data_IF_515057815318
#
_entry.id   IF_515057815318
#
_cell.length_a   1.000
_cell.length_b   1.000
_cell.length_c   1.000
_cell.angle_alpha   90.00
_cell.angle_beta   90.00
_cell.angle_gamma   90.00
#
_symmetry.space_group_name_H-M   'P 1'
#
loop_
_entity.id
_entity.type
_entity.pdbx_description
1 polymer ?
#
# COMPACT_ATOMS: atom_id res chain seq x y z
N UNK A 1 2.44 -20.40 -42.70
CA UNK A 1 1.29 -21.34 -43.05
C UNK A 1 0.42 -20.13 -42.45
N UNK A 2 -1.11 -20.19 -43.38
CA UNK A 2 -2.06 -19.28 -43.41
C UNK A 2 -2.67 -19.45 -42.35
N UNK A 3 -2.65 -20.48 -41.65
CA UNK A 3 -3.45 -21.30 -40.32
C UNK A 3 -2.81 -20.38 -39.15
N UNK A 4 -1.51 -20.05 -39.57
CA UNK A 4 -0.79 -19.09 -38.35
C UNK A 4 -0.83 -17.95 -38.31
N UNK A 5 -1.04 -17.29 -39.59
CA UNK A 5 -1.63 -16.02 -39.45
C UNK A 5 -2.79 -15.62 -39.46
N UNK A 6 -3.47 -16.02 -39.41
CA UNK A 6 -4.70 -16.36 -38.45
C UNK A 6 -4.72 -16.25 -37.24
N UNK A 7 -4.34 -17.50 -36.67
CA UNK A 7 -4.37 -17.82 -35.21
C UNK A 7 -3.55 -16.34 -34.64
N UNK A 8 -2.27 -15.86 -35.77
CA UNK A 8 -1.53 -14.63 -34.41
C UNK A 8 -3.08 -13.40 -34.53
N UNK A 9 -3.32 -12.88 -35.87
CA UNK A 9 -4.33 -12.51 -36.55
C UNK A 9 -5.18 -12.12 -34.82
N UNK A 10 -5.83 -13.24 -34.72
CA UNK A 10 -6.88 -13.28 -34.01
C UNK A 10 -6.41 -13.09 -32.45
N UNK A 11 -5.33 -13.84 -31.72
CA UNK A 11 -4.35 -13.29 -31.09
C UNK A 11 -4.20 -11.52 -30.63
N UNK A 12 -3.95 -11.55 -31.58
CA UNK A 12 -3.47 -9.64 -31.39
C UNK A 12 -4.83 -9.10 -31.37
N UNK A 13 -5.91 -9.21 -32.15
CA UNK A 13 -7.43 -8.41 -31.95
C UNK A 13 -7.79 -8.88 -30.86
N UNK A 14 -7.42 -10.05 -30.18
CA UNK A 14 -8.12 -10.57 -28.68
C UNK A 14 -7.27 -9.65 -27.74
N UNK A 15 -6.01 -9.46 -27.80
CA UNK A 15 -5.26 -8.85 -27.16
C UNK A 15 -5.58 -6.77 -27.14
N UNK A 16 -5.61 -6.53 -28.35
CA UNK A 16 -6.20 -5.05 -28.53
C UNK A 16 -7.89 -4.62 -28.24
N UNK A 17 -8.17 -5.85 -27.94
CA UNK A 17 -9.87 -5.84 -27.31
C UNK A 17 -9.52 -5.79 -25.64
N UNK A 18 -8.98 -6.73 -25.02
CA UNK A 18 -8.24 -6.34 -23.79
C UNK A 18 -8.03 -5.77 -23.32
N UNK A 19 -7.12 -4.76 -24.17
CA UNK A 19 -6.44 -3.32 -23.61
C UNK A 19 -7.21 -2.36 -23.64
N UNK A 20 -8.13 -2.51 -24.47
CA UNK A 20 -9.19 -0.99 -24.73
C UNK A 20 -9.80 -0.95 -23.57
N UNK A 21 -10.60 -2.77 -23.50
CA UNK A 21 -11.61 -2.71 -22.17
C UNK A 21 -10.71 -2.57 -20.69
N UNK A 22 -9.72 -2.66 -20.45
CA UNK A 22 -8.74 -2.05 -19.18
C UNK A 22 -8.80 -1.15 -19.59
N UNK A 23 -8.38 -0.06 -20.60
CA UNK A 23 -8.39 1.34 -20.77
C UNK A 23 -9.65 1.98 -20.13
N UNK A 24 -10.47 1.36 -20.65
CA UNK A 24 -12.33 1.87 -20.61
C UNK A 24 -12.79 1.71 -18.82
N UNK A 25 -12.10 0.72 -18.68
CA UNK A 25 -12.68 0.20 -16.84
C UNK A 25 -11.48 1.24 -16.17
N UNK A 26 -10.46 1.37 -16.58
CA UNK A 26 -9.48 2.59 -15.85
C UNK A 26 -10.01 4.18 -16.04
N UNK A 27 -10.56 4.50 -16.97
CA UNK A 27 -11.80 6.15 -17.53
C UNK A 27 -12.93 5.87 -16.27
N UNK A 28 -13.70 4.37 -16.09
CA UNK A 28 -14.86 4.45 -15.38
C UNK A 28 -14.25 4.63 -14.19
N UNK A 29 -13.76 3.92 -13.62
CA UNK A 29 -12.67 3.96 -12.48
C UNK A 29 -12.30 5.30 -11.69
N UNK A 30 -11.77 6.14 -12.37
CA UNK A 30 -11.32 7.32 -12.06
C UNK A 30 -11.88 7.89 -12.01
N UNK A 31 -13.32 8.22 -12.49
CA UNK A 31 -14.63 9.15 -12.20
C UNK A 31 -15.35 8.30 -11.43
N UNK A 32 -15.59 7.18 -11.23
CA UNK A 32 -16.34 6.88 -9.93
C UNK A 32 -16.00 5.04 -9.54
N UNK A 33 -15.63 4.49 -8.38
CA UNK A 33 -15.04 3.66 -7.90
C UNK A 33 -15.98 2.68 -8.37
N UNK A 34 -17.47 2.60 -7.77
CA UNK A 34 -18.37 1.63 -8.33
C UNK A 34 -18.79 1.82 -9.98
N UNK A 35 -18.63 2.57 -10.90
CA UNK A 35 -18.59 2.33 -12.22
C UNK A 35 -17.66 1.22 -12.76
N UNK A 36 -16.36 1.81 -12.35
CA UNK A 36 -15.35 0.95 -12.99
C UNK A 36 -15.90 -0.85 -12.32
N UNK A 37 -15.84 -0.75 -11.36
CA UNK A 37 -15.78 -2.23 -10.77
C UNK A 37 -17.52 -3.05 -11.59
N UNK A 38 -18.15 -2.11 -11.45
CA UNK A 38 -19.27 -2.78 -12.54
C UNK A 38 -19.31 -2.96 -13.77
N UNK A 39 -18.28 -2.21 -14.46
CA UNK A 39 -18.12 -2.06 -15.60
C UNK A 39 -16.94 -3.48 -15.97
N UNK A 40 -15.62 -3.71 -14.66
CA UNK A 40 -14.89 -4.78 -15.02
C UNK A 40 -16.15 -6.31 -14.72
N UNK A 41 -16.59 -6.37 -13.63
CA UNK A 41 -17.63 -7.53 -14.17
C UNK A 41 -18.47 -7.57 -15.25
N UNK A 42 -19.08 -6.81 -15.92
CA UNK A 42 -19.78 -6.94 -16.93
C UNK A 42 -19.03 -7.53 -18.21
N UNK A 43 -17.97 -7.19 -18.51
CA UNK A 43 -16.84 -7.74 -19.68
C UNK A 43 -15.94 -8.91 -18.64
N UNK A 44 -16.39 -9.78 -17.52
CA UNK A 44 -16.30 -10.97 -17.01
C UNK A 44 -15.06 -11.08 -16.32
N UNK A 45 -13.85 -9.67 -16.45
CA UNK A 45 -12.79 -9.58 -15.81
C UNK A 45 -12.61 -9.79 -14.15
N UNK A 46 -13.49 -9.61 -13.22
CA UNK A 46 -14.10 -9.94 -12.26
C UNK A 46 -14.91 -10.81 -12.28
N UNK A 47 -14.19 -11.93 -11.55
CA UNK A 47 -14.80 -13.11 -10.90
C UNK A 47 -16.15 -13.15 -9.83
N UNK A 48 -16.77 -12.65 -9.06
CA UNK A 48 -17.81 -12.42 -8.25
C UNK A 48 -18.89 -13.82 -7.70
N UNK A 49 -17.88 -14.47 -8.28
CA UNK A 49 -18.43 -16.05 -7.62
C UNK A 49 -18.45 -16.22 -6.32
N UNK A 50 -17.31 -15.47 -6.14
CA UNK A 50 -16.74 -15.47 -4.47
C UNK A 50 -15.90 -14.10 -4.16
N UNK A 51 -16.19 -13.93 -2.94
CA UNK A 51 -15.48 -12.70 -2.19
C UNK A 51 -13.97 -12.53 -2.30
N UNK A 52 -13.39 -14.08 -2.28
CA UNK A 52 -12.07 -14.18 -2.78
C UNK A 52 -11.42 -13.82 -4.42
N UNK A 53 -12.36 -14.72 -4.57
CA UNK A 53 -12.20 -14.43 -6.22
C UNK A 53 -12.17 -12.63 -6.78
N UNK A 54 -13.31 -12.12 -6.16
CA UNK A 54 -13.56 -10.74 -6.55
C UNK A 54 -12.47 -9.90 -5.81
N UNK A 55 -12.24 -10.87 -4.46
CA UNK A 55 -10.93 -9.42 -4.14
C UNK A 55 -9.30 -9.93 -5.18
N UNK A 56 -9.20 -10.62 -5.26
CA UNK A 56 -8.18 -10.99 -6.24
C UNK A 56 -8.06 -10.63 -7.47
N UNK A 57 -9.25 -10.30 -8.10
CA UNK A 57 -9.23 -9.30 -9.49
C UNK A 57 -9.27 -8.52 -9.32
N UNK A 58 -9.91 -7.64 -8.06
CA UNK A 58 -9.75 -6.09 -8.21
C UNK A 58 -8.12 -6.01 -7.77
N UNK A 59 -7.69 -6.53 -6.80
CA UNK A 59 -6.11 -6.23 -6.49
C UNK A 59 -5.28 -6.62 -8.01
N UNK A 60 -5.81 -7.38 -8.41
CA UNK A 60 -5.16 -7.39 -10.03
C UNK A 60 -4.82 -6.39 -10.79
N UNK A 61 -6.50 -5.57 -10.99
CA UNK A 61 -6.57 -4.69 -11.54
C UNK A 61 -5.86 -3.41 -10.77
N UNK A 62 -5.94 -3.08 -9.96
CA UNK A 62 -4.86 -2.04 -8.68
C UNK A 62 -3.56 -2.22 -9.43
N UNK A 63 -2.98 -3.35 -9.44
CA UNK A 63 -1.66 -3.68 -9.56
C UNK A 63 -1.09 -3.34 -10.94
N UNK A 64 -1.77 -3.94 -11.87
CA UNK A 64 -1.30 -4.03 -13.02
C UNK A 64 -2.10 -3.48 -14.08
N UNK A 65 -2.83 -2.33 -14.00
CA UNK A 65 -3.08 -1.19 -14.67
C UNK A 65 -3.11 -0.24 -14.63
N UNK A 66 -2.47 0.62 -15.39
CA UNK A 66 -1.77 1.76 -15.73
C UNK A 66 -2.76 3.11 -15.44
N UNK A 67 -2.34 3.91 -15.12
CA UNK A 67 -3.09 5.43 -14.99
C UNK A 67 -4.81 5.19 -14.42
N UNK A 68 -4.35 4.10 -13.23
CA UNK A 68 -5.35 4.56 -12.12
C UNK A 68 -5.33 5.90 -11.37
N UNK A 69 -6.13 6.18 -11.04
CA UNK A 69 -6.19 7.40 -9.76
C UNK A 69 -6.01 6.80 -8.50
N UNK A 70 -4.53 7.22 -8.10
CA UNK A 70 -4.21 6.56 -6.91
C UNK A 70 -4.70 6.94 -5.74
N UNK A 71 -5.53 8.29 -5.40
CA UNK A 71 -7.01 8.37 -4.50
C UNK A 71 -7.99 7.23 -4.66
N UNK A 72 -8.63 6.82 -5.40
CA UNK A 72 -9.25 5.87 -5.60
C UNK A 72 -8.75 4.56 -5.26
N UNK A 73 -7.54 4.28 -5.47
CA UNK A 73 -7.42 2.93 -4.90
C UNK A 73 -7.24 3.03 -3.34
N UNK A 74 -6.98 4.29 -2.76
CA UNK A 74 -6.23 3.99 -1.59
C UNK A 74 -7.83 4.36 -0.92
N UNK A 75 -8.53 5.25 -1.08
CA UNK A 75 -10.18 5.06 -0.74
C UNK A 75 -10.63 3.45 -0.91
N UNK A 76 -10.44 2.98 -1.81
CA UNK A 76 -11.11 1.62 -1.68
C UNK A 76 -10.17 0.67 -1.09
N UNK A 77 -8.96 0.75 -1.10
CA UNK A 77 -8.14 -0.27 0.18
C UNK A 77 -8.16 0.23 1.52
N UNK A 78 -8.77 1.57 1.72
CA UNK A 78 -8.66 1.96 3.44
C UNK A 78 -10.25 1.44 3.71
N UNK A 79 -11.18 1.65 2.93
CA UNK A 79 -13.03 0.93 3.46
C UNK A 79 -12.76 -0.22 4.41
N UNK A 80 -13.78 0.17 5.06
CA UNK A 80 -14.22 -1.33 5.96
C UNK A 80 -15.35 -2.24 5.90
N UNK A 81 -14.78 -2.64 4.26
CA UNK A 81 -15.83 -3.50 3.97
C UNK A 81 -14.99 -5.10 3.83
N UNK A 82 -16.08 -5.80 3.79
CA UNK A 82 -15.65 -7.48 3.65
C UNK A 82 -14.34 -7.13 2.20
N UNK A 83 -15.45 -6.79 1.02
CA UNK A 83 -14.58 -6.81 0.41
C UNK A 83 -13.11 -6.31 -0.03
N UNK A 84 -12.93 -4.81 0.63
CA UNK A 84 -11.73 -3.68 0.29
C UNK A 84 -11.05 -4.35 1.24
N UNK A 85 -10.83 -5.08 2.57
CA UNK A 85 -10.36 -5.30 3.39
C UNK A 85 -9.51 -6.73 2.27
N UNK A 86 -9.98 -7.97 2.47
CA UNK A 86 -10.24 -8.96 1.82
C UNK A 86 -9.15 -8.71 0.53
N UNK A 87 -9.07 -7.22 -0.79
CA UNK A 87 -8.96 -7.26 -1.72
C UNK A 87 -7.45 -6.34 -0.98
N UNK A 88 -7.19 -5.83 0.06
CA UNK A 88 -6.14 -4.99 0.49
C UNK A 88 -5.16 -6.08 1.05
N UNK A 89 -5.60 -7.24 1.65
CA UNK A 89 -4.94 -8.82 1.87
C UNK A 89 -4.15 -9.05 0.31
N UNK A 90 -5.04 -9.03 -0.79
CA UNK A 90 -4.62 -9.85 -1.83
C UNK A 90 -3.69 -8.79 -3.01
N UNK A 91 -3.88 -7.27 -2.71
CA UNK A 91 -3.00 -6.42 -2.82
C UNK A 91 -1.79 -6.78 -2.20
N UNK A 92 -1.39 -6.72 -0.93
CA UNK A 92 -0.36 -6.87 -0.26
C UNK A 92 0.43 -7.97 -0.51
N UNK A 93 -0.43 -8.69 -0.65
CA UNK A 93 0.41 -10.10 -1.26
C UNK A 93 0.74 -10.17 -2.25
N UNK A 94 0.33 -9.20 -3.68
CA UNK A 94 0.67 -9.26 -4.85
C UNK A 94 2.61 -8.54 -4.85
N UNK A 95 2.90 -8.02 -3.78
CA UNK A 95 4.29 -7.29 -3.49
C UNK A 95 5.18 -9.00 -2.96
N UNK A 96 6.52 -8.73 -3.41
CA UNK A 96 7.21 -9.51 -3.03
C UNK A 96 8.51 -8.80 -1.98
N UNK A 97 8.36 -8.71 -0.94
CA UNK A 97 9.46 -7.86 0.30
C UNK A 97 10.58 -8.66 0.62
N UNK A 98 10.97 -9.92 0.05
CA UNK A 98 11.74 -10.83 0.69
C UNK A 98 13.25 -10.04 0.49
N UNK A 99 13.81 -10.08 1.58
CA UNK A 99 15.29 -9.88 1.96
C UNK A 99 15.61 -8.10 1.42
N UNK A 100 13.91 -7.46 1.23
CA UNK A 100 14.15 -5.70 1.04
C UNK A 100 14.11 -5.46 2.13
N UNK A 101 14.73 -3.96 2.74
CA UNK A 101 14.86 -3.27 3.75
C UNK A 101 13.40 -2.66 3.97
N UNK A 102 12.91 -2.73 5.23
CA UNK A 102 11.96 -2.23 5.58
C UNK A 102 11.15 -0.84 4.98
N UNK A 103 11.83 0.16 4.62
CA UNK A 103 11.96 1.76 4.45
C UNK A 103 11.58 1.55 2.66
N UNK A 104 12.46 0.79 2.19
CA UNK A 104 12.26 -0.12 0.62
C UNK A 104 10.93 -0.57 0.36
N UNK A 105 10.67 -1.61 1.31
CA UNK A 105 9.80 -1.98 1.43
C UNK A 105 8.23 -1.07 1.40
N UNK A 106 8.09 -0.45 2.12
CA UNK A 106 7.39 0.65 2.47
C UNK A 106 7.43 2.02 1.27
N UNK A 107 8.59 2.17 0.87
CA UNK A 107 8.42 3.16 -0.45
C UNK A 107 7.21 2.51 -1.76
N UNK A 108 7.96 1.26 -2.02
CA UNK A 108 7.36 0.62 -2.79
C UNK A 108 6.29 0.59 -2.59
N UNK A 109 5.23 -0.29 -1.61
CA UNK A 109 4.28 0.16 -1.77
C UNK A 109 2.92 1.16 -1.64
N UNK A 110 3.39 2.17 -0.85
CA UNK A 110 3.08 3.25 -0.85
C UNK A 110 2.85 4.42 -1.70
N UNK A 111 4.06 3.81 -2.75
CA UNK A 111 4.08 4.51 -4.06
C UNK A 111 3.22 4.26 -5.06
N UNK A 112 2.00 3.37 -4.62
CA UNK A 112 1.30 2.35 -5.50
C UNK A 112 -0.13 3.11 -5.64
N UNK A 113 -0.60 4.36 -4.55
CA UNK A 113 -1.83 4.71 -3.45
C UNK A 113 -1.52 5.01 -3.21
N UNK A 114 -2.25 6.45 -2.50
CA UNK A 114 -2.83 7.79 -1.71
C UNK A 114 -3.26 7.11 -0.56
N UNK A 115 -2.52 7.16 0.25
CA UNK A 115 -2.62 6.70 1.62
C UNK A 115 -4.03 8.07 1.72
N UNK A 116 -5.46 7.23 2.36
CA UNK A 116 -6.55 7.94 2.92
C UNK A 116 -5.87 8.51 4.03
N UNK A 117 -6.56 9.81 4.50
CA UNK A 117 -6.74 10.54 5.29
C UNK A 117 -7.10 10.43 7.01
N UNK A 118 -7.67 9.35 7.00
CA UNK A 118 -8.16 9.04 8.20
C UNK A 118 -7.42 7.37 8.73
N UNK A 119 -6.97 7.99 10.32
CA UNK A 119 -6.49 7.35 11.17
C UNK A 119 -6.69 5.53 11.31
N UNK A 120 -7.66 5.15 11.21
CA UNK A 120 -8.49 4.10 11.26
C UNK A 120 -8.06 3.27 9.40
N UNK A 121 -8.49 4.33 8.28
CA UNK A 121 -8.10 3.67 7.05
C UNK A 121 -5.92 2.94 6.99
N UNK A 122 -5.82 4.17 7.22
CA UNK A 122 -4.17 4.20 7.47
C UNK A 122 -4.04 2.63 8.66
N UNK A 123 -4.46 2.22 9.68
CA UNK A 123 -3.98 1.40 10.77
C UNK A 123 -4.30 0.33 9.83
N UNK A 124 -5.24 -0.14 8.96
CA UNK A 124 -5.80 -1.28 8.53
C UNK A 124 -4.58 -1.51 6.89
N UNK A 125 -4.18 -0.29 6.71
CA UNK A 125 -3.28 -0.40 5.64
C UNK A 125 -1.90 -0.55 6.07
N UNK A 126 -1.24 -0.30 7.28
CA UNK A 126 -0.13 -0.67 7.75
C UNK A 126 -0.13 -1.79 7.93
N UNK A 127 -1.54 -2.60 8.78
CA UNK A 127 -1.26 -3.56 9.35
C UNK A 127 -1.14 -4.84 8.40
N UNK A 128 -1.98 -4.46 7.38
CA UNK A 128 -1.47 -5.57 6.08
C UNK A 128 -0.32 -5.60 5.29
N UNK A 129 0.34 -4.16 5.15
CA UNK A 129 1.61 -3.66 4.67
C UNK A 129 2.59 -5.01 5.65
N UNK A 130 2.78 -4.39 6.94
CA UNK A 130 3.08 -4.98 8.23
C UNK A 130 3.17 -6.98 8.26
N UNK A 131 1.93 -7.43 8.11
CA UNK A 131 1.85 -8.92 8.18
C UNK A 131 2.54 -9.45 7.10
N UNK A 132 2.04 -9.02 5.66
CA UNK A 132 3.10 -9.70 4.36
C UNK A 132 4.63 -9.09 4.51
N UNK A 133 4.83 -7.89 4.85
CA UNK A 133 6.45 -8.17 5.25
C UNK A 133 7.04 -9.03 6.04
N UNK A 134 6.58 -9.01 7.68
CA UNK A 134 6.91 -10.20 8.40
C UNK A 134 6.67 -11.82 7.86
N UNK A 135 6.08 -11.51 6.69
CA UNK A 135 6.09 -13.34 6.33
C UNK A 135 6.42 -13.44 5.55
N UNK A 136 7.58 -12.12 4.91
CA UNK A 136 8.20 -12.45 3.86
C UNK A 136 9.42 -12.37 4.45
N UNK A 137 10.04 -12.09 5.45
CA UNK A 137 11.05 -11.97 6.31
C UNK A 137 10.92 -12.59 7.78
N UNK A 138 10.89 -13.72 8.07
CA UNK A 138 10.24 -14.08 9.39
C UNK A 138 11.36 -13.87 10.29
N UNK A 139 12.79 -13.91 9.64
CA UNK A 139 13.74 -14.03 10.80
C UNK A 139 14.55 -12.88 11.55
N UNK A 140 13.60 -11.84 10.88
CA UNK A 140 14.21 -10.30 11.20
C UNK A 140 13.18 -9.82 12.33
N UNK A 141 12.03 -10.31 12.81
CA UNK A 141 11.07 -9.81 14.05
C UNK A 141 10.61 -11.18 14.81
N UNK A 142 10.27 -10.94 15.68
CA UNK A 142 10.13 -11.98 16.70
C UNK A 142 8.54 -11.78 16.83
N UNK A 143 7.66 -11.28 16.34
CA UNK A 143 6.62 -11.58 16.12
C UNK A 143 5.95 -10.05 14.96
N UNK A 144 4.49 -10.65 14.50
CA UNK A 144 3.97 -9.52 13.75
C UNK A 144 3.67 -8.50 13.71
N UNK A 145 3.37 -7.97 15.57
CA UNK A 145 3.19 -6.63 16.01
C UNK A 145 4.22 -5.98 15.94
N UNK A 146 5.65 -6.56 16.38
CA UNK A 146 6.89 -5.80 16.16
C UNK A 146 7.39 -5.08 14.45
N UNK A 147 6.36 -5.39 14.11
CA UNK A 147 6.62 -5.44 12.34
C UNK A 147 5.96 -4.29 12.01
N UNK A 148 4.53 -4.52 12.70
CA UNK A 148 3.85 -3.64 12.46
C UNK A 148 3.73 -1.80 13.06
N UNK A 149 4.34 -2.11 14.65
CA UNK A 149 4.61 -1.28 15.35
C UNK A 149 6.00 -0.36 15.32
N UNK A 150 6.95 -1.03 13.98
CA UNK A 150 7.92 -0.43 13.54
C UNK A 150 7.58 0.25 12.18
N UNK A 151 6.56 -0.41 11.35
CA UNK A 151 6.22 0.24 10.13
C UNK A 151 5.73 1.64 10.76
N UNK A 152 4.78 1.55 11.19
CA UNK A 152 3.50 2.45 11.92
C UNK A 152 4.98 3.45 12.29
N UNK A 153 5.81 3.55 13.25
CA UNK A 153 6.87 4.21 13.66
C UNK A 153 7.55 5.19 12.66
N UNK A 154 8.02 4.30 11.57
CA UNK A 154 8.40 5.29 10.59
C UNK A 154 7.99 6.28 9.37
N UNK A 155 5.96 5.75 9.39
CA UNK A 155 5.54 6.65 8.92
C UNK A 155 5.25 8.06 9.98
N UNK A 156 5.28 8.04 11.32
CA UNK A 156 5.23 8.78 12.14
C UNK A 156 7.11 9.63 11.51
N UNK A 157 7.94 8.86 11.59
CA UNK A 157 9.01 9.46 12.08
C UNK A 157 9.26 10.29 10.46
N UNK A 158 8.81 9.80 9.36
CA UNK A 158 8.38 10.49 8.00
C UNK A 158 7.87 11.50 8.29
N UNK A 159 7.01 11.79 9.37
CA UNK A 159 5.94 12.62 9.16
C UNK A 159 6.48 13.81 10.20
N UNK A 160 7.31 13.82 11.08
CA UNK A 160 7.75 14.53 12.07
C UNK A 160 8.90 14.93 11.46
N UNK A 161 9.69 14.14 10.19
CA UNK A 161 11.00 15.13 9.94
C UNK A 161 10.96 15.77 8.64
N UNK A 162 9.35 15.39 7.84
CA UNK A 162 9.28 16.05 6.48
C UNK A 162 7.94 16.83 6.68
N UNK A 163 6.75 16.99 7.67
CA UNK A 163 6.00 17.86 7.33
C UNK A 163 6.20 18.75 7.98
N UNK A 164 6.06 20.06 6.75
CA UNK A 164 6.35 21.61 7.50
C UNK A 164 5.60 22.38 8.42
N UNK A 165 4.42 21.64 8.55
CA UNK A 165 4.04 22.60 9.53
C UNK A 165 4.51 21.28 10.95
N UNK A 166 5.31 20.69 10.91
CA UNK A 166 5.77 20.16 12.47
C UNK A 166 7.21 20.82 12.57
N UNK A 167 7.36 21.97 13.74
CA UNK A 167 8.66 22.44 13.92
C UNK A 167 9.72 22.49 14.44
N UNK A 168 10.04 21.20 14.84
CA UNK A 168 11.09 20.60 16.24
C UNK A 168 11.35 19.09 15.90
N UNK A 169 10.75 18.55 14.63
CA UNK A 169 11.09 17.65 13.67
C UNK A 169 10.94 16.47 14.99
N UNK A 170 12.05 15.25 14.83
CA UNK A 170 11.97 14.59 15.52
C UNK A 170 13.70 14.01 15.67
N UNK A 171 14.30 13.38 16.78
CA UNK A 171 15.48 13.23 17.11
C UNK A 171 15.61 11.78 16.79
N UNK A 172 16.87 11.16 16.81
CA UNK A 172 17.04 9.95 16.99
C UNK A 172 16.78 8.90 18.01
N UNK A 173 17.06 9.77 19.43
CA UNK A 173 16.57 9.35 20.43
C UNK A 173 15.57 9.25 20.95
N UNK A 174 14.37 10.72 20.38
CA UNK A 174 12.95 10.22 20.15
C UNK A 174 12.52 9.10 19.78
N UNK A 175 13.07 9.05 18.54
CA UNK A 175 12.65 7.49 17.19
C UNK A 175 12.66 6.43 18.37
N UNK A 176 14.07 6.24 18.63
CA UNK A 176 14.72 4.96 19.32
C UNK A 176 13.61 4.82 20.91
N UNK A 177 13.51 5.86 21.40
CA UNK A 177 12.61 5.50 22.91
C UNK A 177 11.33 4.89 22.29
N UNK A 178 10.43 6.17 21.37
CA UNK A 178 9.20 4.93 21.20
C UNK A 178 9.18 4.13 20.53
N UNK A 179 10.37 3.34 19.70
CA UNK A 179 10.05 1.82 19.39
C UNK A 179 10.69 0.73 20.75
N UNK A 180 11.56 1.64 21.52
CA UNK A 180 11.60 0.87 22.76
C UNK A 180 10.34 0.36 23.79
N UNK A 181 9.09 1.85 23.62
CA UNK A 181 8.28 1.60 24.65
C UNK A 181 7.06 0.91 23.70
N UNK A 182 7.37 0.64 22.61
CA UNK A 182 6.73 -0.12 21.74
C UNK A 182 7.14 -1.56 22.05
N UNK A 183 8.47 -2.08 22.67
CA UNK A 183 8.36 -3.15 23.27
C UNK A 183 8.85 -4.25 21.72
N UNK A 184 9.37 -3.34 20.40
CA UNK A 184 9.96 -4.09 19.24
C UNK A 184 11.01 -5.16 19.42
N UNK A 185 10.46 -6.04 18.94
CA UNK A 185 11.40 -7.57 19.51
C UNK A 185 11.79 -8.01 17.70
N UNK A 186 13.04 -8.29 17.77
CA UNK A 186 13.63 -9.31 16.33
C UNK A 186 15.32 -9.36 16.56
N UNK A 187 15.82 -9.52 15.50
CA UNK A 187 17.23 -9.78 15.35
C UNK A 187 17.54 -8.91 14.39
N UNK A 188 17.68 -7.51 15.10
CA UNK A 188 18.55 -6.20 14.69
C UNK A 188 19.33 -6.45 14.42
N UNK A 189 20.48 -5.57 14.09
CA UNK A 189 22.03 -5.13 13.83
C UNK A 189 21.89 -4.14 15.01
N UNK A 190 22.95 -3.72 15.48
CA UNK A 190 22.84 -2.48 16.41
C UNK A 190 22.86 -1.36 16.37
N UNK A 191 22.54 -1.08 14.79
CA UNK A 191 22.59 0.38 13.91
C UNK A 191 21.45 0.61 13.38
N UNK A 192 20.67 -1.09 13.21
CA UNK A 192 19.28 -0.81 12.23
C UNK A 192 18.15 -0.09 12.65
N UNK A 193 18.20 0.56 13.78
CA UNK A 193 17.08 1.94 14.07
C UNK A 193 17.82 2.90 13.81
N UNK A 194 19.14 3.31 13.59
CA UNK A 194 19.63 4.51 13.23
C UNK A 194 19.99 4.53 12.21
N UNK A 195 19.67 3.68 11.38
CA UNK A 195 20.16 3.39 9.63
C UNK A 195 18.64 3.93 9.16
N UNK A 196 17.53 3.29 9.90
CA UNK A 196 16.18 3.75 9.65
C UNK A 196 16.03 5.15 9.55
N UNK A 197 16.63 5.87 10.49
CA UNK A 197 16.04 7.02 11.05
C UNK A 197 17.08 7.81 9.89
N UNK A 198 18.30 7.96 9.20
CA UNK A 198 19.08 8.23 8.75
C UNK A 198 18.38 7.85 7.04
N UNK A 199 18.04 7.09 6.83
CA UNK A 199 17.52 6.80 5.16
C UNK A 199 16.55 7.89 5.08
N UNK A 200 15.38 7.74 6.29
CA UNK A 200 14.00 8.57 6.36
C UNK A 200 14.39 9.75 6.21
N UNK A 201 15.85 10.57 6.98
CA UNK A 201 16.13 11.81 6.85
C UNK A 201 16.11 12.50 5.42
N UNK A 202 17.42 11.37 4.97
CA UNK A 202 18.06 11.78 3.98
C UNK A 202 17.36 11.76 2.31
N UNK A 203 16.20 11.16 2.48
CA UNK A 203 15.31 10.43 1.30
C UNK A 203 14.16 10.49 1.82
N UNK A 204 12.98 11.60 1.48
CA UNK A 204 11.82 11.16 2.21
C UNK A 204 10.79 10.24 1.09
N UNK A 205 9.96 9.44 2.32
CA UNK A 205 8.82 8.50 1.60
C UNK A 205 8.48 9.31 0.49
N UNK A 206 8.48 9.35 -0.43
CA UNK A 206 6.93 9.83 -1.54
C UNK A 206 5.95 9.71 -1.51
N UNK A 207 5.06 10.24 -0.72
CA UNK A 207 3.70 10.22 -1.06
C UNK A 207 2.84 11.01 -2.03
N UNK A 208 2.31 10.25 -2.71
CA UNK A 208 1.57 10.95 -3.69
C UNK A 208 0.94 11.96 -2.92
N UNK A 209 0.93 13.23 -3.53
CA UNK A 209 0.56 14.51 -2.43
C UNK A 209 -1.02 14.66 -2.67
N UNK A 210 -1.73 14.85 -1.51
CA UNK A 210 -2.87 15.24 -1.63
C UNK A 210 -2.60 16.38 -0.72
N UNK A 211 -3.36 17.58 -0.70
CA UNK A 211 -3.19 18.23 0.66
C UNK A 211 -4.04 18.13 2.06
N UNK A 212 -5.23 17.65 1.13
CA UNK A 212 -5.96 16.90 2.89
C UNK A 212 -5.11 15.72 3.33
N UNK A 213 -4.60 15.08 2.94
CA UNK A 213 -3.35 14.37 3.35
C UNK A 213 -2.22 14.30 4.12
N UNK A 214 -2.05 15.72 4.36
CA UNK A 214 -1.19 16.55 5.29
C UNK A 214 -1.68 16.58 6.61
N UNK A 215 -2.98 16.82 6.81
CA UNK A 215 -3.53 17.14 7.87
C UNK A 215 -3.83 15.80 8.40
N UNK A 216 -4.05 14.84 8.35
CA UNK A 216 -4.27 13.61 8.79
C UNK A 216 -3.33 12.65 8.84
N UNK A 217 -2.21 13.08 8.17
CA UNK A 217 -0.44 13.11 8.84
C UNK A 217 -0.27 12.97 10.16
N UNK A 218 -1.09 14.47 10.09
CA UNK A 218 -0.66 15.24 11.20
C UNK A 218 -1.14 14.52 12.76
N UNK A 219 -2.88 14.12 12.92
CA UNK A 219 -3.08 13.21 13.43
C UNK A 219 -2.76 12.08 14.17
N UNK A 220 -1.87 11.41 13.51
CA UNK A 220 -0.64 10.04 13.96
C UNK A 220 -0.13 10.34 14.87
N UNK A 221 0.75 11.85 14.60
CA UNK A 221 1.52 12.40 15.89
C UNK A 221 1.02 12.81 17.67
N UNK A 222 -0.85 12.69 17.11
CA UNK A 222 -1.20 12.68 18.81
C UNK A 222 -1.17 11.12 19.15
N UNK A 223 -0.13 10.79 19.42
CA UNK A 223 -0.01 9.31 20.06
C UNK A 223 -0.85 8.73 21.13
N UNK A 224 -1.80 10.06 21.55
CA UNK A 224 -2.80 10.20 22.87
C UNK A 224 -3.87 9.12 22.37
N UNK A 225 -4.05 9.16 20.87
CA UNK A 225 -5.16 8.41 20.50
C UNK A 225 -5.30 7.15 20.19
N UNK A 226 -3.69 5.98 20.14
CA UNK A 226 -3.26 4.97 20.41
C UNK A 226 -3.27 3.97 21.72
N UNK A 227 -3.27 4.35 22.86
CA UNK A 227 -3.42 3.73 24.13
C UNK A 227 -5.35 3.76 24.68
#
# INVERSE_FOLDING_TARGET
DYADKVNLYMKENTNLKKKYELQTAATKFNENIKNGLLYLKSIGYINDSTLVNEAKDIASFFRNTPNLKKQNIGEFLGENTDLSITTLKYFAESFDFKNIDIVQALRMFLLTFLLPGEGQKLDRIIEHFSSKYYNDNPTLFANADSAFYLSYGIMILQTALHNPNVKDGMSLEEFSKILVEQNIQGNFKDDYFSDIYNQILEDPISLPELEESKQSLLKLLRWEDLC
#
